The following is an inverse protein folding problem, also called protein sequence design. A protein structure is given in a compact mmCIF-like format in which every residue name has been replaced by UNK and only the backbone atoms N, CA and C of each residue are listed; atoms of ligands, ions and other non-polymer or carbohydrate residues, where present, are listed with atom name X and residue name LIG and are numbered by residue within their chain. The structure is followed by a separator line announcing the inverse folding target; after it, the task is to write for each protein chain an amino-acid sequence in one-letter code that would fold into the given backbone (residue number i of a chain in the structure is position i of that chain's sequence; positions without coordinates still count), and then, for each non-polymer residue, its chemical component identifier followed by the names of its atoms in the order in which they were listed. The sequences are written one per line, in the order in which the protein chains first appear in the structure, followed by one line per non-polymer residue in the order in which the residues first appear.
data_IF_818373360989
#
_entry.id   IF_818373360989
#
_cell.length_a   1.000
_cell.length_b   1.000
_cell.length_c   1.000
_cell.angle_alpha   90.00
_cell.angle_beta   90.00
_cell.angle_gamma   90.00
#
_symmetry.space_group_name_H-M   'P 1'
#
loop_
_entity.id
_entity.type
_entity.pdbx_description
1 polymer ?
2 non-polymer ?
#
# COMPACT_ATOMS: atom_id res chain seq x y z
N UNK A 12 -8.13 -0.78 -24.57
CA UNK A 12 -7.48 0.16 -25.47
C UNK A 12 -6.22 0.75 -24.84
N UNK A 13 -5.17 0.89 -25.67
CA UNK A 13 -3.89 1.44 -25.25
C UNK A 13 -3.47 2.53 -26.23
N UNK A 14 -2.38 3.21 -25.89
CA UNK A 14 -1.97 4.38 -26.64
C UNK A 14 -2.67 5.65 -26.23
N UNK A 15 -3.34 5.66 -25.09
CA UNK A 15 -4.06 6.81 -24.58
C UNK A 15 -3.66 7.06 -23.14
N UNK A 16 -3.38 8.32 -22.82
CA UNK A 16 -3.19 8.77 -21.45
C UNK A 16 -4.38 9.61 -21.04
N UNK A 17 -5.03 9.26 -19.94
CA UNK A 17 -6.13 10.03 -19.39
C UNK A 17 -5.75 10.48 -18.00
N UNK A 18 -5.57 11.79 -17.82
CA UNK A 18 -5.25 12.38 -16.54
C UNK A 18 -6.31 13.42 -16.21
N UNK A 19 -6.99 13.23 -15.08
CA UNK A 19 -7.99 14.19 -14.64
C UNK A 19 -9.19 14.31 -15.56
N UNK A 20 -9.47 13.30 -16.36
CA UNK A 20 -10.62 13.33 -17.24
C UNK A 20 -10.35 13.75 -18.67
N UNK A 21 -9.09 13.96 -19.04
CA UNK A 21 -8.71 14.38 -20.38
C UNK A 21 -7.82 13.31 -21.00
N UNK A 22 -8.27 12.74 -22.12
CA UNK A 22 -7.55 11.67 -22.79
C UNK A 22 -6.73 12.24 -23.95
N UNK A 23 -5.46 11.86 -24.01
CA UNK A 23 -4.55 12.29 -25.06
C UNK A 23 -4.03 11.08 -25.80
N UNK A 24 -4.09 11.11 -27.13
CA UNK A 24 -3.39 10.11 -27.92
C UNK A 24 -1.90 10.24 -27.68
N UNK A 25 -1.25 9.11 -27.38
CA UNK A 25 0.14 9.16 -26.96
C UNK A 25 0.87 7.91 -27.42
N UNK A 26 2.18 8.06 -27.64
CA UNK A 26 3.12 6.97 -27.78
C UNK A 26 4.25 7.20 -26.79
N UNK A 27 5.10 6.19 -26.61
CA UNK A 27 6.13 6.29 -25.58
C UNK A 27 7.19 7.34 -25.91
N UNK A 28 7.36 7.67 -27.19
CA UNK A 28 8.27 8.77 -27.52
C UNK A 28 7.64 10.13 -27.30
N UNK A 29 6.36 10.19 -26.91
CA UNK A 29 5.78 11.40 -26.35
C UNK A 29 6.10 11.57 -24.87
N UNK A 30 6.94 10.69 -24.31
CA UNK A 30 7.28 10.72 -22.90
C UNK A 30 8.79 10.85 -22.76
N UNK A 31 9.22 11.76 -21.90
CA UNK A 31 10.64 11.98 -21.62
C UNK A 31 11.02 11.25 -20.34
N UNK A 32 12.06 10.43 -20.42
CA UNK A 32 12.51 9.63 -19.29
C UNK A 32 13.29 10.51 -18.32
N UNK A 33 12.79 10.64 -17.09
CA UNK A 33 13.43 11.46 -16.07
C UNK A 33 14.15 10.62 -15.01
N UNK A 34 14.26 9.31 -15.21
CA UNK A 34 15.07 8.49 -14.33
C UNK A 34 14.35 7.40 -13.58
N UNK A 35 15.11 6.44 -13.08
CA UNK A 35 14.56 5.33 -12.30
C UNK A 35 14.04 5.82 -10.95
N UNK A 36 13.17 5.03 -10.35
CA UNK A 36 12.61 5.33 -9.03
C UNK A 36 12.92 4.19 -8.07
N UNK A 37 12.30 4.24 -6.89
CA UNK A 37 12.73 3.42 -5.78
C UNK A 37 12.07 2.07 -5.58
N UNK A 38 11.71 1.40 -6.68
CA UNK A 38 11.10 0.07 -6.61
C UNK A 38 11.81 -0.85 -7.58
N UNK A 39 12.58 -1.80 -7.05
CA UNK A 39 13.01 -2.92 -7.85
C UNK A 39 11.89 -3.92 -8.05
N UNK A 40 10.99 -4.02 -7.08
CA UNK A 40 9.80 -4.87 -7.15
C UNK A 40 8.89 -4.49 -8.32
N UNK A 43 10.57 -2.76 -13.47
CA UNK A 43 11.25 -1.48 -13.63
C UNK A 43 10.24 -0.34 -13.79
N UNK A 44 10.45 0.74 -13.02
CA UNK A 44 9.53 1.87 -13.01
C UNK A 44 10.32 3.15 -13.25
N UNK A 45 9.84 3.97 -14.17
CA UNK A 45 10.49 5.24 -14.51
C UNK A 45 9.61 6.42 -14.13
N UNK A 46 10.26 7.55 -13.86
CA UNK A 46 9.60 8.83 -13.77
C UNK A 46 9.66 9.47 -15.15
N UNK A 47 8.50 9.76 -15.74
CA UNK A 47 8.45 10.26 -17.09
C UNK A 47 7.60 11.52 -17.16
N UNK A 48 7.82 12.28 -18.22
CA UNK A 48 7.17 13.58 -18.40
C UNK A 48 6.47 13.59 -19.75
N UNK A 49 5.14 13.75 -19.71
CA UNK A 49 4.35 13.83 -20.93
C UNK A 49 4.63 15.16 -21.62
N UNK A 50 5.31 15.12 -22.77
CA UNK A 50 5.72 16.35 -23.44
C UNK A 50 4.53 17.19 -23.87
N UNK A 51 3.41 16.55 -24.23
CA UNK A 51 2.26 17.30 -24.73
C UNK A 51 1.62 18.15 -23.64
N UNK A 52 1.67 17.69 -22.38
CA UNK A 52 1.00 18.39 -21.29
C UNK A 52 1.91 18.80 -20.14
N UNK A 53 3.13 18.29 -20.07
CA UNK A 53 4.01 18.55 -18.95
C UNK A 53 3.77 17.68 -17.74
N UNK A 54 2.74 16.84 -17.75
CA UNK A 54 2.47 15.95 -16.62
C UNK A 54 3.64 15.01 -16.39
N UNK A 55 3.96 14.80 -15.12
CA UNK A 55 5.01 13.87 -14.71
C UNK A 55 4.33 12.63 -14.14
N UNK A 56 4.65 11.47 -14.70
CA UNK A 56 3.96 10.24 -14.39
C UNK A 56 4.97 9.13 -14.10
N UNK A 57 4.48 8.05 -13.50
CA UNK A 57 5.26 6.84 -13.29
C UNK A 57 4.90 5.82 -14.35
N UNK A 58 5.93 5.18 -14.90
CA UNK A 58 5.76 4.26 -16.03
C UNK A 58 6.49 2.97 -15.70
N UNK A 59 5.75 1.86 -15.71
CA UNK A 59 6.33 0.53 -15.58
C UNK A 59 6.67 -0.01 -16.96
N UNK A 60 7.90 -0.44 -17.15
CA UNK A 60 8.32 -1.06 -18.40
C UNK A 60 8.41 -2.57 -18.20
N UNK A 61 7.55 -3.30 -18.89
CA UNK A 61 7.58 -4.76 -18.88
C UNK A 61 8.22 -5.24 -20.17
N UNK A 62 9.46 -5.72 -20.07
CA UNK A 62 10.16 -6.22 -21.24
C UNK A 62 9.54 -7.53 -21.71
N UNK A 63 9.43 -7.67 -23.04
CA UNK A 63 8.89 -8.90 -23.59
C UNK A 63 9.75 -10.10 -23.21
N UNK A 64 11.07 -9.95 -23.29
CA UNK A 64 12.02 -11.01 -22.97
C UNK A 64 12.33 -11.11 -21.49
N UNK A 65 11.51 -10.51 -20.63
CA UNK A 65 11.76 -10.52 -19.21
C UNK A 65 11.39 -11.84 -18.56
N UNK A 66 11.65 -11.92 -17.25
CA UNK A 66 11.31 -13.09 -16.47
C UNK A 66 9.79 -13.26 -16.42
N UNK A 67 9.30 -14.39 -16.93
CA UNK A 67 7.86 -14.58 -17.02
C UNK A 67 7.21 -14.77 -15.65
N UNK A 68 7.99 -15.13 -14.62
CA UNK A 68 7.44 -15.14 -13.27
C UNK A 68 7.15 -13.72 -12.80
N UNK A 69 8.04 -12.77 -13.12
CA UNK A 69 7.80 -11.38 -12.76
C UNK A 69 6.78 -10.74 -13.69
N UNK A 70 6.82 -11.10 -14.98
CA UNK A 70 5.87 -10.52 -15.94
C UNK A 70 4.45 -10.94 -15.63
N UNK A 71 4.26 -12.20 -15.22
CA UNK A 71 2.94 -12.63 -14.76
C UNK A 71 2.47 -11.76 -13.60
N UNK A 72 3.40 -11.34 -12.75
CA UNK A 72 3.03 -10.54 -11.58
C UNK A 72 2.67 -9.11 -11.96
N UNK A 73 3.36 -8.55 -12.95
CA UNK A 73 3.03 -7.21 -13.42
C UNK A 73 1.64 -7.19 -14.02
N UNK A 74 1.25 -8.28 -14.70
CA UNK A 74 -0.03 -8.30 -15.41
C UNK A 74 -1.21 -8.57 -14.48
N UNK A 75 -1.02 -9.39 -13.45
CA UNK A 75 -2.07 -9.54 -12.45
C UNK A 75 -2.29 -8.25 -11.69
N UNK A 76 -1.20 -7.59 -11.30
CA UNK A 76 -1.29 -6.28 -10.67
C UNK A 76 -2.05 -5.30 -11.57
N UNK A 77 -1.74 -5.30 -12.86
CA UNK A 77 -2.40 -4.38 -13.78
C UNK A 77 -3.88 -4.70 -13.95
N UNK A 78 -4.25 -5.99 -13.85
CA UNK A 78 -5.65 -6.36 -14.07
C UNK A 78 -6.54 -5.77 -12.99
N UNK A 79 -6.14 -5.88 -11.73
CA UNK A 79 -6.95 -5.33 -10.65
C UNK A 79 -6.86 -3.81 -10.63
N UNK A 80 -5.70 -3.24 -10.97
CA UNK A 80 -5.57 -1.79 -11.07
C UNK A 80 -6.55 -1.24 -12.10
N UNK A 81 -6.69 -1.92 -13.23
CA UNK A 81 -7.47 -1.38 -14.34
C UNK A 81 -8.96 -1.37 -14.04
N UNK A 82 -9.47 -2.43 -13.42
CA UNK A 82 -10.89 -2.51 -13.07
C UNK A 82 -11.21 -1.87 -11.74
N UNK A 83 -10.26 -1.15 -11.14
CA UNK A 83 -10.41 -0.53 -9.83
C UNK A 83 -10.37 0.99 -9.92
N UNK A 84 -10.84 1.53 -11.04
CA UNK A 84 -10.74 2.95 -11.33
C UNK A 84 -11.71 3.79 -10.50
N UNK A 85 -12.71 3.18 -9.88
CA UNK A 85 -13.67 3.91 -9.06
C UNK A 85 -13.33 3.86 -7.58
N UNK A 86 -12.14 3.38 -7.23
CA UNK A 86 -11.68 3.38 -5.85
C UNK A 86 -10.66 4.49 -5.66
N UNK A 87 -10.95 5.50 -4.85
CA UNK A 87 -9.98 6.59 -4.64
C UNK A 87 -8.84 6.24 -3.70
N UNK A 88 -8.74 4.99 -3.26
CA UNK A 88 -7.69 4.55 -2.34
C UNK A 88 -6.80 3.50 -2.98
N UNK A 89 -6.75 3.46 -4.31
CA UNK A 89 -5.87 2.58 -5.07
C UNK A 89 -5.24 3.41 -6.17
N UNK A 90 -3.93 3.22 -6.38
CA UNK A 90 -3.23 4.00 -7.40
C UNK A 90 -3.82 3.69 -8.77
N UNK A 91 -3.94 4.72 -9.58
CA UNK A 91 -4.63 4.61 -10.85
C UNK A 91 -3.64 4.42 -12.00
N UNK A 92 -4.15 3.84 -13.07
CA UNK A 92 -3.39 3.66 -14.30
C UNK A 92 -3.93 4.64 -15.34
N UNK A 93 -3.04 5.47 -15.87
CA UNK A 93 -3.45 6.46 -16.87
C UNK A 93 -3.61 5.85 -18.25
N UNK A 94 -3.00 4.70 -18.50
CA UNK A 94 -3.04 4.09 -19.81
C UNK A 94 -1.84 3.19 -20.01
N UNK A 95 -1.78 2.61 -21.19
CA UNK A 95 -0.75 1.64 -21.53
C UNK A 95 -0.25 1.89 -22.93
N UNK A 96 0.96 1.42 -23.21
CA UNK A 96 1.55 1.45 -24.54
C UNK A 96 2.12 0.07 -24.83
N UNK A 97 1.65 -0.55 -25.91
CA UNK A 97 2.07 -1.89 -26.27
C UNK A 97 2.90 -1.76 -27.55
N UNK A 98 4.23 -1.75 -27.39
CA UNK A 98 5.13 -1.76 -28.53
C UNK A 98 5.51 -3.21 -28.83
N UNK A 99 6.30 -3.39 -29.90
CA UNK A 99 6.68 -4.74 -30.30
C UNK A 99 7.53 -5.43 -29.24
N UNK A 100 8.30 -4.67 -28.46
CA UNK A 100 9.23 -5.25 -27.51
C UNK A 100 8.85 -5.04 -26.06
N UNK A 101 7.94 -4.11 -25.77
CA UNK A 101 7.69 -3.73 -24.38
C UNK A 101 6.21 -3.40 -24.20
N UNK A 102 5.79 -3.45 -22.94
CA UNK A 102 4.52 -2.88 -22.50
C UNK A 102 4.82 -1.83 -21.46
N UNK A 103 4.26 -0.64 -21.64
CA UNK A 103 4.47 0.47 -20.72
C UNK A 103 3.16 0.77 -20.00
N UNK A 104 3.22 0.79 -18.67
CA UNK A 104 2.07 1.00 -17.82
C UNK A 104 2.23 2.35 -17.14
N UNK A 105 1.37 3.30 -17.50
CA UNK A 105 1.44 4.65 -16.95
C UNK A 105 0.57 4.72 -15.70
N UNK A 106 1.20 4.94 -14.56
CA UNK A 106 0.51 5.08 -13.29
C UNK A 106 0.74 6.48 -12.74
N UNK A 107 -0.16 6.90 -11.85
CA UNK A 107 -0.02 8.22 -11.25
C UNK A 107 1.23 8.27 -10.37
N UNK A 108 1.86 9.44 -10.34
CA UNK A 108 3.09 9.64 -9.59
C UNK A 108 2.76 10.14 -8.20
N UNK A 109 3.35 9.50 -7.19
CA UNK A 109 3.13 9.87 -5.81
C UNK A 109 4.47 10.16 -5.12
N UNK A 110 4.38 10.64 -3.88
CA UNK A 110 5.55 11.06 -3.13
C UNK A 110 6.50 9.95 -2.74
N UNK A 111 6.04 9.02 -1.91
CA UNK A 111 6.88 7.93 -1.45
C UNK A 111 6.01 6.85 -0.81
N UNK A 112 6.65 5.74 -0.47
CA UNK A 112 6.00 4.67 0.28
C UNK A 112 6.15 4.93 1.77
N UNK A 113 5.17 4.46 2.55
CA UNK A 113 5.17 4.73 3.99
C UNK A 113 6.44 4.21 4.66
N UNK A 114 7.08 3.19 4.08
CA UNK A 114 8.34 2.69 4.61
C UNK A 114 9.41 3.78 4.58
N UNK A 115 9.58 4.44 3.43
CA UNK A 115 10.58 5.50 3.33
C UNK A 115 10.21 6.68 4.20
N UNK A 116 8.92 6.97 4.35
CA UNK A 116 8.47 7.98 5.31
C UNK A 116 9.01 7.68 6.71
N UNK A 117 8.95 6.40 7.11
CA UNK A 117 9.48 6.02 8.41
C UNK A 117 10.98 6.23 8.47
N UNK A 118 11.69 5.97 7.37
CA UNK A 118 13.14 6.18 7.35
C UNK A 118 13.48 7.66 7.42
N UNK A 119 12.87 8.47 6.56
CA UNK A 119 13.13 9.91 6.58
C UNK A 119 12.70 10.53 7.91
N UNK A 120 11.58 10.07 8.48
CA UNK A 120 11.10 10.63 9.73
C UNK A 120 12.05 10.35 10.89
N UNK A 121 12.72 9.20 10.86
CA UNK A 121 13.59 8.76 11.95
C UNK A 121 12.85 8.79 13.29
N UNK A 122 11.59 8.38 13.26
CA UNK A 122 10.77 8.37 14.44
C UNK A 122 9.31 8.06 14.15
N UNK A 123 8.48 8.12 15.19
CA UNK A 123 7.06 7.79 15.02
C UNK A 123 6.35 8.74 14.06
N UNK A 124 5.37 8.18 13.35
CA UNK A 124 4.44 8.95 12.54
C UNK A 124 3.28 9.35 13.44
N UNK A 125 2.79 10.59 13.37
CA UNK A 125 1.69 10.99 14.26
C UNK A 125 0.42 10.20 14.01
N UNK A 126 -0.42 10.13 15.06
CA UNK A 126 -1.65 9.34 14.98
C UNK A 126 -2.62 9.92 13.96
N UNK A 127 -2.72 11.25 13.88
CA UNK A 127 -3.68 11.86 12.97
C UNK A 127 -3.37 11.53 11.51
N UNK A 128 -2.09 11.29 11.19
CA UNK A 128 -1.73 10.85 9.85
C UNK A 128 -2.03 9.37 9.68
N UNK A 129 -1.79 8.57 10.73
CA UNK A 129 -2.10 7.15 10.66
C UNK A 129 -3.60 6.91 10.64
N UNK A 130 -4.39 7.82 11.22
CA UNK A 130 -5.83 7.69 11.17
C UNK A 130 -6.37 7.81 9.76
N UNK A 131 -5.94 8.84 9.03
CA UNK A 131 -6.33 8.96 7.63
C UNK A 131 -5.80 7.78 6.81
N UNK A 132 -4.61 7.31 7.13
CA UNK A 132 -4.06 6.14 6.44
C UNK A 132 -4.89 4.89 6.73
N UNK A 133 -5.25 4.68 8.00
CA UNK A 133 -6.02 3.50 8.37
C UNK A 133 -7.37 3.48 7.65
N UNK A 134 -8.01 4.63 7.51
CA UNK A 134 -9.26 4.71 6.77
C UNK A 134 -9.04 4.30 5.31
N UNK A 135 -7.92 4.73 4.73
CA UNK A 135 -7.70 4.52 3.30
C UNK A 135 -7.41 3.06 2.99
N UNK A 136 -6.52 2.42 3.76
CA UNK A 136 -6.14 1.04 3.47
C UNK A 136 -7.31 0.10 3.71
N UNK A 137 -8.06 0.33 4.80
CA UNK A 137 -9.20 -0.54 5.11
C UNK A 137 -10.24 -0.45 4.00
N UNK A 138 -10.58 0.77 3.58
CA UNK A 138 -11.54 0.93 2.49
C UNK A 138 -11.01 0.37 1.18
N UNK A 139 -9.69 0.42 0.99
CA UNK A 139 -9.10 -0.17 -0.22
C UNK A 139 -9.21 -1.69 -0.19
N UNK A 140 -8.90 -2.31 0.94
CA UNK A 140 -8.98 -3.76 1.04
C UNK A 140 -10.42 -4.24 1.02
N UNK A 141 -11.33 -3.50 1.68
CA UNK A 141 -12.74 -3.84 1.63
C UNK A 141 -13.28 -3.74 0.20
N UNK A 142 -12.85 -2.72 -0.55
CA UNK A 142 -13.23 -2.60 -1.94
C UNK A 142 -12.74 -3.79 -2.76
N UNK A 143 -11.51 -4.25 -2.49
CA UNK A 143 -10.96 -5.38 -3.23
C UNK A 143 -11.76 -6.65 -2.96
N UNK A 144 -12.23 -6.83 -1.72
CA UNK A 144 -12.95 -8.05 -1.36
C UNK A 144 -14.36 -8.04 -1.93
N UNK A 145 -15.11 -6.95 -1.72
CA UNK A 145 -16.51 -6.94 -2.10
C UNK A 145 -16.68 -6.78 -3.61
N UNK A 146 -15.97 -5.82 -4.21
CA UNK A 146 -16.18 -5.52 -5.62
C UNK A 146 -15.52 -6.54 -6.55
N UNK A 147 -14.38 -7.11 -6.16
CA UNK A 147 -13.65 -8.00 -7.05
C UNK A 147 -13.28 -9.34 -6.42
N UNK A 148 -13.66 -9.61 -5.18
CA UNK A 148 -13.29 -10.86 -4.54
C UNK A 148 -11.80 -11.07 -4.38
N UNK A 149 -11.03 -9.99 -4.33
CA UNK A 149 -9.58 -10.03 -4.36
C UNK A 149 -9.04 -9.82 -2.95
N UNK A 150 -8.11 -10.68 -2.53
CA UNK A 150 -7.37 -10.52 -1.28
C UNK A 150 -5.97 -10.02 -1.61
N UNK A 151 -5.49 -9.03 -0.85
CA UNK A 151 -4.20 -8.44 -1.13
C UNK A 151 -3.06 -9.37 -0.75
N UNK A 152 -3.09 -9.91 0.48
CA UNK A 152 -2.16 -10.89 1.00
C UNK A 152 -0.73 -10.36 1.17
N UNK A 153 -0.52 -9.05 1.09
CA UNK A 153 0.82 -8.50 1.24
C UNK A 153 0.74 -7.03 1.70
N UNK A 154 0.00 -6.78 2.78
CA UNK A 154 -0.12 -5.43 3.32
C UNK A 154 1.10 -5.12 4.17
N UNK A 155 1.79 -4.03 3.85
CA UNK A 155 2.99 -3.61 4.55
C UNK A 155 3.29 -2.16 4.20
N UNK A 156 4.10 -1.46 5.00
CA UNK A 156 4.32 -0.03 4.74
C UNK A 156 4.86 0.28 3.36
N UNK A 157 5.56 -0.65 2.71
CA UNK A 157 6.03 -0.40 1.36
C UNK A 157 4.92 -0.36 0.34
N UNK A 158 3.73 -0.86 0.69
CA UNK A 158 2.58 -0.88 -0.21
C UNK A 158 1.55 0.19 0.13
N UNK A 159 1.92 1.16 0.97
CA UNK A 159 1.08 2.31 1.28
C UNK A 159 1.78 3.54 0.73
N UNK A 160 1.10 4.28 -0.15
CA UNK A 160 1.69 5.41 -0.84
C UNK A 160 1.04 6.72 -0.42
N UNK A 161 1.84 7.79 -0.42
CA UNK A 161 1.38 9.12 -0.05
C UNK A 161 1.97 10.12 -1.03
N UNK A 162 1.26 11.23 -1.24
CA UNK A 162 1.69 12.24 -2.22
C UNK A 162 1.63 13.63 -1.59
N UNK A 163 2.04 14.62 -2.40
CA UNK A 163 2.09 16.01 -1.95
C UNK A 163 0.74 16.56 -1.55
N UNK A 164 -0.36 15.93 -1.98
CA UNK A 164 -1.69 16.50 -1.83
C UNK A 164 -2.51 15.78 -0.76
N UNK A 165 -1.87 15.06 0.15
CA UNK A 165 -2.55 14.42 1.25
C UNK A 165 -3.25 13.13 0.91
N UNK A 166 -3.04 12.57 -0.29
CA UNK A 166 -3.68 11.33 -0.67
C UNK A 166 -2.89 10.13 -0.14
N UNK A 167 -3.62 9.10 0.28
CA UNK A 167 -3.04 7.85 0.75
C UNK A 167 -3.73 6.72 0.00
N UNK A 168 -2.95 5.90 -0.70
CA UNK A 168 -3.51 4.90 -1.59
C UNK A 168 -2.77 3.57 -1.45
N UNK A 169 -3.49 2.49 -1.73
CA UNK A 169 -2.90 1.16 -1.80
C UNK A 169 -2.05 1.05 -3.06
N UNK A 170 -0.87 0.45 -2.92
CA UNK A 170 0.15 0.49 -3.96
C UNK A 170 -0.14 -0.49 -5.08
N UNK A 171 0.65 -1.55 -5.18
CA UNK A 171 0.52 -2.51 -6.26
C UNK A 171 0.52 -3.93 -5.72
N UNK A 172 -0.48 -4.70 -6.15
CA UNK A 172 -0.82 -6.01 -5.61
C UNK A 172 -0.68 -7.04 -6.73
N UNK A 173 0.53 -7.57 -6.90
CA UNK A 173 0.80 -8.54 -7.94
C UNK A 173 0.67 -9.98 -7.55
N UNK A 174 0.50 -10.26 -6.27
CA UNK A 174 0.28 -11.62 -5.78
C UNK A 174 -1.13 -11.76 -5.22
N UNK A 175 -2.02 -10.82 -5.57
CA UNK A 175 -3.38 -10.86 -5.07
C UNK A 175 -4.13 -12.07 -5.62
N UNK A 176 -4.97 -12.67 -4.77
CA UNK A 176 -5.69 -13.86 -5.13
C UNK A 176 -7.20 -13.63 -5.03
N UNK A 177 -7.94 -14.36 -5.85
CA UNK A 177 -9.40 -14.26 -5.87
C UNK A 177 -10.03 -15.18 -4.83
N UNK A 188 3.83 -16.31 -1.44
CA UNK A 188 3.05 -15.66 -0.40
C UNK A 188 3.74 -14.37 0.06
N UNK A 189 3.10 -13.68 1.01
CA UNK A 189 3.56 -12.38 1.42
C UNK A 189 4.82 -12.42 2.26
N UNK A 190 5.23 -11.23 2.69
CA UNK A 190 6.40 -11.08 3.56
C UNK A 190 6.15 -11.80 4.88
N UNK A 191 7.15 -12.57 5.33
CA UNK A 191 7.00 -13.34 6.56
C UNK A 191 6.85 -12.45 7.79
N UNK A 192 7.32 -11.20 7.72
CA UNK A 192 7.32 -10.34 8.89
C UNK A 192 5.92 -9.87 9.25
N UNK A 193 5.03 -9.74 8.27
CA UNK A 193 3.68 -9.25 8.48
C UNK A 193 2.64 -10.35 8.31
N UNK A 194 3.06 -11.62 8.28
CA UNK A 194 2.13 -12.71 8.03
C UNK A 194 1.32 -13.05 9.27
N UNK A 195 0.03 -13.31 9.08
CA UNK A 195 -0.87 -13.58 10.17
C UNK A 195 -0.60 -14.96 10.77
N UNK A 196 -1.00 -15.18 12.03
CA UNK A 196 -0.76 -16.50 12.65
C UNK A 196 -1.41 -17.67 11.91
N UNK A 197 -2.60 -17.47 11.33
CA UNK A 197 -3.28 -18.57 10.66
C UNK A 197 -2.78 -18.79 9.24
N UNK A 198 -1.86 -17.97 8.75
CA UNK A 198 -1.12 -18.28 7.53
C UNK A 198 0.20 -18.96 7.84
N UNK A 199 0.75 -18.73 9.03
CA UNK A 199 1.90 -19.49 9.50
C UNK A 199 1.49 -20.91 9.85
N UNK A 200 0.42 -21.06 10.63
CA UNK A 200 -0.08 -22.37 11.06
C UNK A 200 -1.56 -22.49 10.71
N UNK A 201 -1.88 -22.76 9.43
CA UNK A 201 -3.26 -22.86 9.00
C UNK A 201 -3.90 -24.17 9.44
N UNK A 202 -4.99 -24.12 10.21
CA UNK A 202 -5.64 -25.34 10.69
C UNK A 202 -6.55 -25.98 9.64
N UNK A 203 -7.13 -25.18 8.75
CA UNK A 203 -8.08 -25.66 7.72
C UNK A 203 -9.11 -26.63 8.32
N UNK A 210 -9.78 -16.20 5.76
CA UNK A 210 -8.55 -15.97 5.00
C UNK A 210 -8.40 -14.48 4.67
N UNK A 211 -9.55 -13.78 4.61
CA UNK A 211 -9.55 -12.36 4.30
C UNK A 211 -9.09 -11.56 5.51
N UNK A 212 -9.09 -12.16 6.70
CA UNK A 212 -8.65 -11.51 7.93
C UNK A 212 -7.15 -11.62 8.15
N UNK A 213 -6.44 -12.34 7.28
CA UNK A 213 -4.98 -12.36 7.36
C UNK A 213 -4.40 -11.00 7.01
N UNK A 214 -5.06 -10.27 6.11
CA UNK A 214 -4.61 -8.93 5.76
C UNK A 214 -4.86 -7.93 6.89
N UNK A 215 -5.88 -8.18 7.71
CA UNK A 215 -6.14 -7.30 8.85
C UNK A 215 -4.97 -7.35 9.83
N UNK A 216 -4.41 -8.55 10.04
CA UNK A 216 -3.26 -8.67 10.93
C UNK A 216 -2.07 -7.88 10.44
N UNK A 217 -1.71 -8.06 9.15
CA UNK A 217 -0.58 -7.32 8.59
C UNK A 217 -0.80 -5.82 8.65
N UNK A 218 -2.05 -5.38 8.50
CA UNK A 218 -2.36 -3.96 8.68
C UNK A 218 -2.04 -3.52 10.11
N UNK A 219 -2.39 -4.34 11.09
CA UNK A 219 -2.11 -4.00 12.47
C UNK A 219 -0.62 -3.95 12.77
N UNK A 220 0.13 -4.92 12.26
CA UNK A 220 1.58 -4.92 12.46
C UNK A 220 2.20 -3.70 11.79
N UNK A 221 1.67 -3.30 10.63
CA UNK A 221 2.17 -2.10 9.96
C UNK A 221 1.78 -0.83 10.71
N UNK A 222 0.60 -0.82 11.34
CA UNK A 222 0.19 0.34 12.12
C UNK A 222 1.08 0.51 13.35
N UNK A 223 1.36 -0.58 14.06
CA UNK A 223 2.24 -0.49 15.23
C UNK A 223 3.63 -0.03 14.82
N UNK A 224 4.12 -0.52 13.67
CA UNK A 224 5.46 -0.15 13.22
C UNK A 224 5.56 1.34 12.95
N UNK A 225 4.61 1.89 12.19
CA UNK A 225 4.64 3.30 11.86
C UNK A 225 4.30 4.19 13.04
N UNK A 226 3.57 3.67 14.04
CA UNK A 226 3.21 4.48 15.20
C UNK A 226 4.35 4.58 16.21
N UNK A 227 5.22 3.58 16.27
CA UNK A 227 6.33 3.56 17.20
C UNK A 227 7.67 3.83 16.54
N UNK A 228 7.75 3.79 15.20
CA UNK A 228 9.01 3.90 14.51
C UNK A 228 9.88 2.68 14.58
N UNK A 229 9.43 1.62 15.22
CA UNK A 229 10.18 0.37 15.35
C UNK A 229 9.36 -0.76 14.74
N UNK A 230 10.05 -1.77 14.23
CA UNK A 230 9.31 -2.96 13.80
C UNK A 230 9.01 -3.85 15.00
N UNK A 231 7.76 -4.31 15.16
CA UNK A 231 7.37 -5.01 16.39
C UNK A 231 8.30 -6.16 16.78
N UNK A 232 8.42 -7.16 15.93
CA UNK A 232 9.26 -8.32 16.22
C UNK A 232 10.71 -7.93 15.96
N UNK A 233 11.41 -7.55 17.04
CA UNK A 233 12.73 -6.96 16.97
C UNK A 233 13.82 -8.01 17.15
N UNK A 234 15.01 -7.67 16.65
CA UNK A 234 16.22 -8.48 16.83
C UNK A 234 16.03 -9.90 16.29
N UNK A 235 15.23 -10.05 15.23
CA UNK A 235 15.04 -11.34 14.58
C UNK A 235 16.04 -11.45 13.43
N UNK A 236 16.83 -12.52 13.44
CA UNK A 236 17.89 -12.68 12.46
C UNK A 236 17.48 -13.46 11.22
N UNK A 237 16.53 -14.40 11.35
CA UNK A 237 16.07 -15.22 10.24
C UNK A 237 14.57 -15.03 10.03
N UNK A 238 14.09 -15.45 8.87
CA UNK A 238 12.65 -15.41 8.59
C UNK A 238 11.88 -16.28 9.56
N UNK A 239 12.37 -17.50 9.82
CA UNK A 239 11.62 -18.43 10.66
C UNK A 239 11.49 -17.92 12.09
N UNK A 240 12.50 -17.20 12.59
CA UNK A 240 12.42 -16.69 13.96
C UNK A 240 11.28 -15.69 14.12
N UNK A 241 11.03 -14.89 13.07
CA UNK A 241 9.90 -13.95 13.12
C UNK A 241 8.59 -14.71 13.30
N UNK A 242 8.39 -15.75 12.49
CA UNK A 242 7.19 -16.57 12.61
C UNK A 242 7.06 -17.15 14.01
N UNK A 243 8.20 -17.54 14.61
CA UNK A 243 8.17 -18.14 15.94
C UNK A 243 7.62 -17.18 16.98
N UNK A 244 8.01 -15.91 16.90
CA UNK A 244 7.51 -14.95 17.88
C UNK A 244 6.08 -14.50 17.58
N UNK A 245 5.61 -14.65 16.35
CA UNK A 245 4.22 -14.35 16.06
C UNK A 245 3.30 -15.33 16.77
N UNK A 246 3.68 -16.61 16.80
CA UNK A 246 2.85 -17.65 17.43
C UNK A 246 3.17 -17.84 18.91
N UNK A 247 4.44 -17.76 19.29
CA UNK A 247 4.81 -18.05 20.68
C UNK A 247 4.48 -16.91 21.62
N UNK A 248 4.49 -15.67 21.14
CA UNK A 248 4.37 -14.51 22.01
C UNK A 248 3.04 -13.80 21.78
N UNK A 249 2.70 -12.92 22.73
CA UNK A 249 1.48 -12.15 22.64
C UNK A 249 1.54 -11.18 21.47
N UNK A 250 0.39 -10.76 20.95
CA UNK A 250 0.38 -9.77 19.87
C UNK A 250 1.05 -8.49 20.32
N UNK A 251 1.77 -7.81 19.41
CA UNK A 251 2.47 -6.57 19.77
C UNK A 251 1.53 -5.37 19.71
N UNK A 252 1.13 -4.89 20.89
CA UNK A 252 0.18 -3.79 20.98
C UNK A 252 0.90 -2.45 21.15
N UNK A 253 0.12 -1.36 21.07
CA UNK A 253 0.65 0.00 21.14
C UNK A 253 0.99 0.38 22.58
N UNK A 254 2.12 1.06 22.80
CA UNK A 254 2.45 1.52 24.15
C UNK A 254 1.46 2.57 24.65
N UNK A 255 1.32 2.63 25.97
CA UNK A 255 0.38 3.54 26.59
C UNK A 255 0.96 4.85 27.09
N UNK A 256 2.26 5.07 26.92
CA UNK A 256 2.92 6.28 27.40
C UNK A 256 3.30 7.22 26.26
N UNK A 257 2.75 7.03 25.07
CA UNK A 257 2.98 7.91 23.94
C UNK A 257 1.80 8.82 23.63
N UNK A 258 0.73 8.77 24.43
CA UNK A 258 -0.41 9.63 24.20
C UNK A 258 -1.37 9.15 23.14
N UNK A 259 -1.29 7.88 22.74
CA UNK A 259 -2.22 7.36 21.75
C UNK A 259 -3.65 7.38 22.30
N UNK A 260 -4.59 7.75 21.45
CA UNK A 260 -5.99 7.76 21.86
C UNK A 260 -6.45 6.35 22.19
N UNK A 261 -7.44 6.26 23.08
CA UNK A 261 -8.01 4.95 23.40
C UNK A 261 -8.56 4.25 22.18
N UNK A 262 -9.16 5.00 21.26
CA UNK A 262 -9.73 4.41 20.06
C UNK A 262 -8.66 3.80 19.17
N UNK A 263 -7.51 4.47 19.06
CA UNK A 263 -6.41 3.93 18.27
C UNK A 263 -5.91 2.61 18.87
N UNK A 264 -5.76 2.55 20.19
CA UNK A 264 -5.31 1.31 20.82
C UNK A 264 -6.34 0.20 20.65
N UNK A 265 -7.63 0.55 20.76
CA UNK A 265 -8.68 -0.44 20.57
C UNK A 265 -8.65 -1.01 19.15
N UNK A 266 -8.35 -0.15 18.16
CA UNK A 266 -8.29 -0.62 16.78
C UNK A 266 -7.12 -1.58 16.57
N UNK A 267 -5.95 -1.23 17.11
CA UNK A 267 -4.77 -2.05 16.89
C UNK A 267 -4.94 -3.42 17.55
N UNK A 268 -5.47 -3.45 18.78
CA UNK A 268 -5.66 -4.73 19.45
C UNK A 268 -6.69 -5.59 18.72
N UNK A 269 -7.68 -4.97 18.09
CA UNK A 269 -8.68 -5.74 17.34
C UNK A 269 -8.06 -6.35 16.08
N UNK A 270 -7.23 -5.59 15.37
CA UNK A 270 -6.53 -6.16 14.21
C UNK A 270 -5.57 -7.26 14.64
N UNK A 271 -4.82 -7.02 15.71
CA UNK A 271 -3.81 -7.98 16.17
C UNK A 271 -4.41 -8.95 17.18
N UNK A 272 -5.45 -9.64 16.73
CA UNK A 272 -6.07 -10.74 17.46
C UNK A 272 -5.57 -12.04 16.86
N UNK A 273 -5.16 -12.98 17.71
CA UNK A 273 -4.41 -14.13 17.20
C UNK A 273 -5.33 -15.21 16.65
N UNK A 274 -6.47 -15.47 17.30
CA UNK A 274 -7.44 -16.39 16.70
C UNK A 274 -8.14 -15.67 15.55
N UNK A 275 -7.90 -16.14 14.31
CA UNK A 275 -8.44 -15.48 13.14
C UNK A 275 -9.96 -15.54 13.08
N UNK A 276 -10.59 -16.46 13.81
CA UNK A 276 -12.04 -16.52 13.83
C UNK A 276 -12.63 -15.41 14.69
N UNK A 277 -11.94 -15.01 15.75
CA UNK A 277 -12.36 -13.91 16.59
C UNK A 277 -11.89 -12.56 16.08
N UNK A 278 -11.21 -12.52 14.93
CA UNK A 278 -10.71 -11.30 14.32
C UNK A 278 -11.80 -10.64 13.48
N UNK A 279 -11.96 -9.32 13.55
CA UNK A 279 -13.08 -8.67 12.88
C UNK A 279 -12.93 -8.69 11.36
N UNK A 280 -14.08 -8.64 10.69
CA UNK A 280 -14.12 -8.47 9.25
C UNK A 280 -13.93 -7.00 8.91
N UNK A 281 -13.91 -6.69 7.61
CA UNK A 281 -13.78 -5.29 7.21
C UNK A 281 -15.05 -4.49 7.50
N UNK A 282 -16.22 -5.12 7.38
CA UNK A 282 -17.46 -4.37 7.62
C UNK A 282 -17.59 -4.01 9.09
N UNK A 283 -17.17 -4.90 9.99
CA UNK A 283 -17.14 -4.55 11.42
C UNK A 283 -16.01 -3.58 11.71
N UNK A 284 -14.89 -3.68 10.99
CA UNK A 284 -13.78 -2.75 11.20
C UNK A 284 -14.17 -1.32 10.84
N UNK A 285 -15.01 -1.15 9.83
CA UNK A 285 -15.35 0.19 9.36
C UNK A 285 -16.32 0.91 10.29
N UNK A 286 -16.98 0.19 11.19
CA UNK A 286 -17.83 0.80 12.21
C UNK A 286 -17.06 1.11 13.48
N UNK A 287 -15.75 0.90 13.49
CA UNK A 287 -14.92 1.19 14.65
C UNK A 287 -14.82 2.71 14.86
N UNK A 288 -14.72 3.11 16.12
CA UNK A 288 -14.67 4.53 16.45
C UNK A 288 -13.45 5.21 15.82
N UNK A 289 -12.34 4.49 15.75
CA UNK A 289 -11.12 5.04 15.14
C UNK A 289 -11.36 5.40 13.68
N UNK A 290 -12.01 4.50 12.93
CA UNK A 290 -12.32 4.78 11.53
C UNK A 290 -13.31 5.94 11.44
N UNK A 291 -14.37 5.90 12.25
CA UNK A 291 -15.42 6.91 12.15
C UNK A 291 -14.92 8.30 12.48
N UNK A 292 -13.92 8.41 13.36
CA UNK A 292 -13.41 9.73 13.72
C UNK A 292 -12.67 10.38 12.56
N UNK A 293 -11.81 9.62 11.89
CA UNK A 293 -10.95 10.18 10.86
C UNK A 293 -11.60 10.22 9.49
N UNK A 294 -12.82 9.69 9.35
CA UNK A 294 -13.59 9.94 8.14
C UNK A 294 -14.06 11.39 8.08
N UNK A 295 -14.39 11.96 9.23
CA UNK A 295 -15.01 13.27 9.31
C UNK A 295 -14.10 14.35 9.86
N UNK A 296 -12.89 13.99 10.29
CA UNK A 296 -11.96 14.97 10.82
C UNK A 296 -11.04 15.44 9.71
N UNK A 297 -11.09 16.73 9.40
CA UNK A 297 -10.19 17.31 8.42
C UNK A 297 -8.78 17.33 8.99
N UNK A 298 -7.90 16.51 8.41
CA UNK A 298 -6.49 16.46 8.78
C UNK A 298 -5.68 16.91 7.56
N UNK A 299 -4.79 17.88 7.76
CA UNK A 299 -3.97 18.35 6.65
C UNK A 299 -2.78 17.41 6.52
N UNK A 300 -2.95 16.39 5.69
CA UNK A 300 -1.85 15.48 5.38
C UNK A 300 -0.89 16.12 4.39
N UNK A 301 -1.41 16.96 3.49
CA UNK A 301 -0.56 17.58 2.47
C UNK A 301 0.59 18.36 3.10
N UNK A 302 0.28 19.21 4.08
CA UNK A 302 1.31 20.03 4.70
C UNK A 302 2.30 19.17 5.49
N UNK A 303 1.78 18.28 6.35
CA UNK A 303 2.67 17.42 7.14
C UNK A 303 3.59 16.62 6.22
N UNK A 304 3.08 16.20 5.06
CA UNK A 304 3.90 15.43 4.13
C UNK A 304 5.03 16.28 3.54
N UNK A 305 4.72 17.52 3.14
CA UNK A 305 5.74 18.37 2.51
C UNK A 305 6.84 18.74 3.51
N UNK A 306 6.48 18.98 4.77
CA UNK A 306 7.48 19.39 5.75
C UNK A 306 8.39 18.23 6.13
N UNK A 307 7.83 17.03 6.29
CA UNK A 307 8.65 15.86 6.59
C UNK A 307 9.55 15.53 5.40
N UNK A 308 9.03 15.64 4.18
CA UNK A 308 9.83 15.41 3.00
C UNK A 308 10.93 16.46 2.83
N UNK A 309 10.80 17.61 3.48
CA UNK A 309 11.79 18.67 3.32
C UNK A 309 13.13 18.30 3.96
N UNK A 310 13.11 17.52 5.05
CA UNK A 310 14.32 17.14 5.73
C UNK A 310 15.16 16.22 4.85
N UNK A 311 16.39 16.64 4.55
CA UNK A 311 17.21 16.00 3.54
C UNK A 311 18.08 14.91 4.13
N UNK A 312 18.74 14.16 3.25
CA UNK A 312 19.72 13.15 3.62
C UNK A 312 20.73 12.97 2.49
#
# INVERSE_FOLDING_TARGET
MGHHHHHHSAKQTGYLTIGGQRYQAEINDLENLGEMGSGTCGQVWKMRFRKTGHVIAVKQMRRSGNKEENKRILMDLDVVLKSHDCPYIVQCFGTFITNTDVFIAMELMGTCAEKLKKRMQGPIPERILGKMTVAIVKALYYLKEKHGVIHRDVKPSNILLDERGQIKLCDFGISGRLVDSKAKTRSAGCAAYMAPERIDPPDPTKPDYDIRADVWSLGISLVELATGQFPYKNCKTDFEVLTKVLQEEPPLLPGHMGFSGDFQSFVKDCLTKDHRKRPKYNKLLEHSFIKRYETLEVDVASWFKDVMAKTESPRTSG
#
